data_IF_883499760411
#
_entry.id   IF_883499760411
#
_cell.length_a   1.000
_cell.length_b   1.000
_cell.length_c   1.000
_cell.angle_alpha   90.00
_cell.angle_beta   90.00
_cell.angle_gamma   90.00
#
_symmetry.space_group_name_H-M   'P 1'
#
loop_
_entity.id
_entity.type
_entity.pdbx_description
1 polymer ?
#
# COMPACT_ATOMS: atom_id res chain seq x y z
N UNK A 1 -13.85 27.41 -4.42
CA UNK A 1 -13.55 27.29 -3.72
C UNK A 1 -12.23 26.71 -3.26
N UNK A 2 -11.62 27.35 -2.90
CA UNK A 2 -10.18 27.27 -2.74
C UNK A 2 -10.10 26.00 -2.01
N UNK A 3 -9.50 24.35 -2.87
CA UNK A 3 -9.06 22.76 -1.72
C UNK A 3 -7.66 23.75 -1.40
N UNK A 4 -7.68 23.39 -0.27
CA UNK A 4 -6.12 23.88 0.41
C UNK A 4 -5.59 22.45 -0.11
N UNK A 5 -4.23 22.75 -0.61
CA UNK A 5 -3.78 21.66 -1.04
C UNK A 5 -3.54 20.16 -0.12
N UNK A 6 -3.96 19.23 -0.41
CA UNK A 6 -3.33 17.97 0.47
C UNK A 6 -2.05 18.08 1.23
N UNK A 7 -2.02 17.87 2.57
CA UNK A 7 -0.56 17.65 3.20
C UNK A 7 -0.05 16.92 3.00
N UNK A 8 0.94 16.18 2.02
CA UNK A 8 1.41 14.82 2.15
C UNK A 8 2.31 14.96 2.84
N UNK A 9 2.37 13.57 4.04
CA UNK A 9 3.56 13.49 5.04
C UNK A 9 5.01 14.03 4.53
N UNK A 10 5.68 14.10 5.90
CA UNK A 10 7.17 14.96 4.96
C UNK A 10 8.29 13.73 4.82
N UNK A 11 7.58 12.23 4.78
CA UNK A 11 8.27 11.36 5.15
C UNK A 11 8.34 10.76 4.13
N UNK A 12 7.24 10.86 2.83
CA UNK A 12 7.59 10.12 1.55
C UNK A 12 8.92 11.04 0.61
N UNK A 13 9.43 10.20 -0.26
CA UNK A 13 10.12 11.00 -1.38
C UNK A 13 8.75 12.04 -2.08
N UNK A 14 9.77 13.10 -2.98
CA UNK A 14 9.34 13.83 -3.77
C UNK A 14 8.16 13.35 -4.53
N UNK A 15 8.29 12.75 -5.31
CA UNK A 15 7.56 11.54 -6.37
C UNK A 15 6.26 11.27 -5.25
N UNK A 16 6.16 10.80 -4.34
CA UNK A 16 5.06 10.28 -3.51
C UNK A 16 4.41 11.34 -3.19
N UNK A 17 5.05 13.08 -2.32
CA UNK A 17 4.47 13.69 -1.54
C UNK A 17 3.75 14.29 -2.96
N UNK A 18 4.23 14.56 -4.35
CA UNK A 18 3.72 15.30 -5.38
C UNK A 18 2.54 14.74 -6.19
N UNK A 19 2.86 13.12 -6.00
CA UNK A 19 1.65 12.12 -5.89
C UNK A 19 0.21 12.43 -5.39
N UNK A 20 0.59 12.02 -4.18
CA UNK A 20 -0.94 12.72 -2.83
C UNK A 20 -1.29 13.88 -3.40
N UNK A 21 -0.33 15.05 -3.58
CA UNK A 21 -1.29 16.51 -3.80
C UNK A 21 -1.66 16.58 -4.65
N UNK A 22 -1.27 15.97 -6.03
CA UNK A 22 -1.64 16.27 -7.32
C UNK A 22 -3.02 15.31 -7.89
N UNK A 23 -3.09 14.43 -7.14
CA UNK A 23 -4.17 13.01 -7.82
C UNK A 23 -5.10 12.39 -6.55
N UNK A 24 -4.49 13.04 -5.11
CA UNK A 24 -4.97 12.31 -3.76
C UNK A 24 -6.71 13.56 -3.69
N UNK A 25 -7.69 12.91 -3.03
CA UNK A 25 -8.86 13.58 -2.96
C UNK A 25 -9.23 12.92 -1.12
N UNK A 26 -9.82 14.34 -0.80
CA UNK A 26 -9.94 14.51 1.00
C UNK A 26 -11.40 14.50 0.87
N UNK A 27 -11.58 13.10 1.95
CA UNK A 27 -13.22 12.81 2.12
C UNK A 27 -12.93 13.15 3.92
N UNK A 28 -14.02 13.66 4.60
CA UNK A 28 -14.18 13.46 5.87
C UNK A 28 -14.17 12.16 6.83
N UNK A 29 -13.09 12.39 7.64
CA UNK A 29 -12.28 11.09 8.01
C UNK A 29 -13.46 10.88 9.97
N UNK A 30 -13.75 9.95 9.85
CA UNK A 30 -14.11 9.20 10.78
C UNK A 30 -13.33 10.28 12.37
N UNK A 31 -13.96 11.00 13.10
CA UNK A 31 -13.44 10.86 14.80
C UNK A 31 -13.46 10.35 15.47
N UNK A 32 -12.56 9.46 15.34
CA UNK A 32 -12.52 8.22 16.60
C UNK A 32 -12.48 7.99 17.90
N UNK A 33 -11.93 9.58 18.39
CA UNK A 33 -11.62 9.93 19.85
C UNK A 33 -12.89 10.00 20.88
N UNK A 34 -14.23 9.53 20.13
CA UNK A 34 -15.90 9.40 20.80
C UNK A 34 -15.92 8.06 21.38
N UNK A 35 -14.35 7.12 20.34
CA UNK A 35 -14.91 5.81 20.95
C UNK A 35 -14.11 4.73 21.82
N UNK A 36 -12.70 6.22 21.78
CA UNK A 36 -11.95 5.35 22.93
C UNK A 36 -11.82 4.63 24.12
N UNK A 37 -12.88 5.17 25.00
CA UNK A 37 -13.36 4.65 26.03
C UNK A 37 -14.16 3.26 26.29
N UNK A 38 -15.39 3.27 24.66
CA UNK A 38 -15.79 2.63 25.01
C UNK A 38 -14.79 0.98 24.41
N UNK A 39 -13.88 1.06 23.43
CA UNK A 39 -12.62 0.39 23.35
C UNK A 39 -12.12 -0.13 24.13
N UNK A 40 -11.47 0.55 25.24
CA UNK A 40 -10.91 0.71 26.82
C UNK A 40 -11.95 -0.52 27.21
N UNK A 41 -12.92 -0.15 27.62
CA UNK A 41 -13.83 -1.30 27.99
C UNK A 41 -14.15 -2.30 27.19
N UNK A 42 -14.07 -2.57 25.99
CA UNK A 42 -13.99 -4.10 25.41
C UNK A 42 -12.49 -4.65 25.19
N UNK A 43 -11.58 -4.08 26.44
CA UNK A 43 -10.42 -4.99 26.25
C UNK A 43 -8.98 -4.46 25.19
N UNK A 44 -9.32 -3.78 24.46
CA UNK A 44 -8.37 -3.23 23.30
C UNK A 44 -7.56 -2.44 24.36
N UNK A 45 -6.35 -2.59 24.09
CA UNK A 45 -5.04 -1.56 24.76
C UNK A 45 -4.92 -0.37 24.23
N UNK A 46 -4.93 0.86 24.96
CA UNK A 46 -4.51 1.83 24.49
C UNK A 46 -3.32 2.22 23.62
N UNK A 47 -2.78 1.79 23.48
CA UNK A 47 -1.33 1.80 22.99
C UNK A 47 -1.84 1.42 20.82
N UNK A 48 -3.24 0.48 21.27
CA UNK A 48 -3.66 0.12 19.98
C UNK A 48 -4.35 1.32 19.74
N UNK A 49 -5.38 1.38 20.16
CA UNK A 49 -5.83 2.70 20.06
C UNK A 49 -5.34 4.01 19.62
N UNK A 50 -4.29 4.32 20.58
CA UNK A 50 -3.70 5.17 19.49
C UNK A 50 -2.88 5.23 18.06
N UNK A 51 -2.31 4.03 17.99
CA UNK A 51 -1.74 3.11 16.58
C UNK A 51 -3.19 3.75 15.37
N UNK A 52 -4.60 3.44 15.90
CA UNK A 52 -5.39 3.56 15.21
C UNK A 52 -5.61 5.18 14.80
N UNK A 53 -5.26 6.28 15.79
CA UNK A 53 -5.66 7.78 15.58
C UNK A 53 -4.63 7.79 14.93
N UNK A 54 -3.25 7.21 15.53
CA UNK A 54 -2.15 8.01 14.38
C UNK A 54 -2.16 7.70 13.16
N UNK A 55 -2.64 6.77 12.58
CA UNK A 55 -3.20 6.19 10.95
C UNK A 55 -4.26 7.25 10.59
N UNK A 56 -4.77 7.14 11.53
CA UNK A 56 -6.53 8.20 10.88
C UNK A 56 -6.22 9.49 10.43
N UNK A 57 -4.88 10.37 11.42
CA UNK A 57 -4.60 11.44 11.79
C UNK A 57 -3.61 11.58 10.63
N UNK A 58 -2.76 10.87 9.86
CA UNK A 58 -2.22 10.74 8.79
C UNK A 58 -2.61 10.39 7.98
N UNK A 59 -3.55 9.78 7.22
CA UNK A 59 -4.63 9.28 6.57
C UNK A 59 -5.57 9.44 6.17
N UNK A 60 -6.22 9.28 7.18
CA UNK A 60 -8.11 8.95 7.56
C UNK A 60 -8.67 9.73 5.79
N UNK A 61 -9.26 9.43 5.38
CA UNK A 61 -10.04 10.31 4.46
C UNK A 61 -9.40 10.45 3.10
N UNK A 62 -7.75 9.57 2.80
CA UNK A 62 -7.45 9.68 1.77
C UNK A 62 -7.60 9.07 0.93
N UNK A 63 -8.18 9.39 -0.57
CA UNK A 63 -8.27 8.54 -1.66
C UNK A 63 -7.13 8.56 -2.77
N UNK A 64 -6.32 7.57 -2.65
CA UNK A 64 -5.60 7.97 -3.85
C UNK A 64 -6.06 7.26 -5.17
N UNK A 65 -5.45 7.47 -6.24
CA UNK A 65 -5.28 6.89 -8.06
C UNK A 65 -5.44 4.93 -7.31
N UNK A 66 -6.07 4.18 -8.14
CA UNK A 66 -6.17 2.78 -7.93
C UNK A 66 -4.49 2.37 -8.46
N UNK A 67 -4.40 1.49 -7.29
CA UNK A 67 -3.17 0.33 -7.57
C UNK A 67 -3.48 -0.36 -8.78
N UNK A 68 -2.25 -0.62 -9.23
CA UNK A 68 -2.37 -1.79 -10.88
C UNK A 68 -2.41 -2.97 -10.59
N UNK A 69 -2.63 -3.59 -8.99
CA UNK A 69 -2.72 -4.89 -8.45
C UNK A 69 -3.37 -4.78 -6.97
N UNK A 70 -4.11 -5.65 -6.83
CA UNK A 70 -5.46 -6.08 -5.65
C UNK A 70 -6.27 -5.03 -5.83
N UNK A 71 -7.07 -5.32 -7.07
CA UNK A 71 -8.21 -4.58 -7.46
C UNK A 71 -8.19 -3.04 -7.16
N UNK A 72 -7.12 -2.50 -7.24
CA UNK A 72 -7.18 -1.21 -7.03
C UNK A 72 -6.74 -0.51 -5.63
N UNK A 73 -6.84 -1.33 -5.08
CA UNK A 73 -6.07 -1.29 -3.49
C UNK A 73 -7.48 -0.82 -2.64
N UNK A 74 -7.19 -0.24 -1.68
CA UNK A 74 -8.17 0.90 -0.26
C UNK A 74 -8.82 2.08 -1.08
N UNK A 75 -9.87 2.19 -1.30
CA UNK A 75 -10.98 2.90 -2.07
C UNK A 75 -10.59 3.93 -1.47
N UNK A 76 -10.86 4.36 -0.13
CA UNK A 76 -10.80 5.74 0.59
C UNK A 76 -9.61 4.98 1.97
N UNK A 77 -8.35 5.48 2.13
CA UNK A 77 -7.98 5.28 3.69
C UNK A 77 -8.74 5.35 4.91
N UNK A 78 -9.25 4.48 5.61
CA UNK A 78 -9.76 4.74 6.90
C UNK A 78 -9.02 3.72 7.83
N UNK A 79 -9.23 3.94 9.36
CA UNK A 79 -9.21 2.93 10.40
C UNK A 79 -10.39 2.81 10.56
N UNK A 80 -10.48 1.79 11.55
CA UNK A 80 -12.01 1.39 12.07
C UNK A 80 -11.09 0.77 13.23
N UNK A 81 -11.99 -0.59 14.13
CA UNK A 81 -12.21 -1.07 15.31
C UNK A 81 -10.84 -1.65 15.25
N UNK A 82 -9.79 -1.75 16.06
CA UNK A 82 -8.33 -2.67 16.55
C UNK A 82 -9.33 -4.03 16.50
N UNK A 83 -8.57 -5.01 15.75
CA UNK A 83 -9.29 -6.20 15.98
C UNK A 83 -8.07 -7.44 16.29
N UNK A 84 -8.50 -8.77 16.54
CA UNK A 84 -7.59 -9.60 17.52
C UNK A 84 -7.25 -9.54 19.47
N UNK A 85 -5.81 -9.77 19.49
CA UNK A 85 -5.43 -10.11 20.50
C UNK A 85 -3.83 -9.81 20.81
N UNK A 86 -3.35 -10.03 22.22
CA UNK A 86 -2.29 -10.07 22.44
C UNK A 86 -1.19 -11.36 21.76
N UNK A 87 -1.81 -12.68 22.46
CA UNK A 87 -1.42 -13.49 21.16
C UNK A 87 -0.99 -13.75 19.36
N UNK A 88 -2.28 -13.43 19.03
CA UNK A 88 -2.24 -12.95 17.86
C UNK A 88 -1.87 -11.93 17.64
N UNK A 89 -1.26 -10.61 18.17
CA UNK A 89 -1.02 -9.41 17.35
C UNK A 89 -2.51 -8.57 17.30
N UNK A 90 -2.60 -7.58 16.83
CA UNK A 90 -3.66 -6.34 16.51
C UNK A 90 -3.49 -5.78 15.58
N UNK A 91 -4.81 -5.57 14.79
CA UNK A 91 -5.12 -5.21 13.61
C UNK A 91 -5.80 -4.10 13.32
N UNK A 92 -6.09 -3.77 12.22
CA UNK A 92 -7.21 -2.29 11.56
C UNK A 92 -7.13 -2.04 10.66
N UNK A 93 -8.60 -1.74 9.97
CA UNK A 93 -8.46 -1.95 8.57
C UNK A 93 -7.89 -0.27 8.28
N UNK A 94 -7.19 -0.98 6.78
CA UNK A 94 -6.80 0.19 6.08
C UNK A 94 -7.29 0.86 5.31
N UNK A 95 -9.15 0.94 5.22
CA UNK A 95 -9.68 0.97 4.03
C UNK A 95 -10.67 -0.20 3.61
N UNK A 96 -11.76 0.39 3.10
CA UNK A 96 -12.71 -0.70 2.34
C UNK A 96 -11.85 -1.14 0.77
N UNK A 97 -11.88 -2.19 0.34
CA UNK A 97 -12.00 -1.83 -1.09
C UNK A 97 -12.49 -1.46 -1.88
N UNK A 98 -11.94 -1.42 -3.83
CA UNK A 98 -13.13 -0.87 -4.43
C UNK A 98 -13.92 -1.78 -4.56
N UNK A 99 -13.82 -2.91 -4.85
CA UNK A 99 -14.14 -4.19 -4.70
C UNK A 99 -14.59 -4.77 -3.31
N UNK A 100 -15.49 -6.39 -4.13
CA UNK A 100 -15.57 -7.11 -3.46
C UNK A 100 -14.32 -8.07 -3.34
N UNK A 101 -13.90 -8.37 -2.23
CA UNK A 101 -12.79 -9.36 -2.45
C UNK A 101 -12.89 -10.49 -1.31
N UNK A 102 -11.46 -11.46 -1.19
CA UNK A 102 -11.59 -12.89 -0.39
C UNK A 102 -10.66 -12.01 0.49
N UNK A 103 -10.26 -10.72 0.68
CA UNK A 103 -9.19 -10.59 1.90
C UNK A 103 -9.43 -8.71 1.94
N UNK A 104 -9.13 -8.30 2.98
CA UNK A 104 -9.08 -6.87 3.68
C UNK A 104 -7.80 -6.74 3.19
N UNK A 105 -7.73 -4.67 3.51
CA UNK A 105 -6.30 -4.46 3.48
C UNK A 105 -6.35 -4.00 4.84
N UNK A 106 -5.34 -4.23 5.42
CA UNK A 106 -5.64 -3.99 7.23
C UNK A 106 -3.66 -3.30 7.18
N UNK A 107 -3.43 -2.56 8.59
CA UNK A 107 -2.50 -2.58 9.31
C UNK A 107 -2.44 -3.46 10.17
N UNK A 108 -0.77 -4.01 10.06
CA UNK A 108 -0.24 -5.19 11.01
C UNK A 108 -0.16 -4.63 12.52
N UNK A 109 0.28 -6.10 13.00
CA UNK A 109 1.30 -5.45 14.63
C UNK A 109 2.56 -5.00 14.47
N UNK A 110 3.00 -4.41 13.94
CA UNK A 110 4.32 -3.93 13.59
C UNK A 110 3.82 -2.94 12.61
N UNK A 111 2.58 -2.13 12.24
CA UNK A 111 2.26 -1.39 11.58
C UNK A 111 2.69 -1.44 9.94
N UNK A 112 2.87 -2.59 9.83
CA UNK A 112 2.95 -2.94 8.02
C UNK A 112 1.75 -2.75 7.19
N UNK A 113 2.03 -2.48 6.47
CA UNK A 113 0.70 -2.59 5.26
C UNK A 113 0.19 -3.65 4.38
N UNK A 114 -0.93 -4.26 4.76
CA UNK A 114 -0.74 -5.67 4.27
C UNK A 114 -2.10 -6.34 4.07
N UNK A 115 -2.78 -7.14 3.55
CA UNK A 115 -3.62 -8.00 3.15
C UNK A 115 -4.28 -9.14 4.17
N UNK A 116 -4.73 -8.85 5.08
CA UNK A 116 -5.80 -9.94 6.19
C UNK A 116 -6.80 -10.59 5.63
N UNK A 117 -6.61 -12.46 5.86
CA UNK A 117 -7.94 -12.77 5.19
C UNK A 117 -7.51 -14.27 6.44
N UNK A 118 -7.28 -16.03 5.73
CA UNK A 118 -7.16 -16.11 6.62
C UNK A 118 -6.00 -16.38 7.70
N UNK A 119 -5.15 -15.46 6.64
CA UNK A 119 -3.75 -15.53 7.07
C UNK A 119 -3.31 -13.98 6.88
N UNK A 120 -2.30 -13.45 7.70
CA UNK A 120 -1.84 -12.21 7.84
C UNK A 120 -0.45 -11.68 6.88
N UNK A 121 -0.52 -11.48 5.64
CA UNK A 121 0.51 -10.57 4.91
C UNK A 121 1.18 -9.81 4.79
N UNK A 122 2.32 -9.61 5.36
CA UNK A 122 2.13 -7.99 5.20
C UNK A 122 2.94 -7.54 3.85
N UNK A 123 2.33 -6.22 2.82
CA UNK A 123 3.18 -6.09 1.82
C UNK A 123 4.25 -5.28 1.84
N UNK A 124 4.18 -4.14 2.90
CA UNK A 124 4.92 -3.14 2.64
C UNK A 124 5.29 -2.70 4.13
N UNK A 125 6.58 -2.36 4.51
CA UNK A 125 6.96 -2.18 6.38
C UNK A 125 5.80 -1.57 6.88
N UNK A 126 5.02 0.04 6.00
CA UNK A 126 4.13 0.32 6.82
C UNK A 126 3.40 0.96 5.40
N UNK A 127 2.52 1.57 5.69
CA UNK A 127 1.31 2.68 4.90
C UNK A 127 2.40 3.54 3.57
N UNK A 128 3.92 4.12 4.13
CA UNK A 128 4.50 4.92 3.32
C UNK A 128 4.97 4.43 2.33
N UNK A 129 5.45 3.29 2.70
CA UNK A 129 5.97 2.11 1.11
C UNK A 129 5.10 1.90 0.49
N UNK A 130 3.51 1.54 1.28
CA UNK A 130 2.54 1.59 0.04
C UNK A 130 2.43 2.30 -0.88
N UNK A 131 2.29 3.55 -0.34
CA UNK A 131 2.35 4.89 -0.82
C UNK A 131 3.59 5.16 -1.74
N UNK A 132 4.54 5.10 -1.83
CA UNK A 132 5.78 5.08 -2.43
C UNK A 132 5.35 3.38 -3.76
N UNK A 133 5.08 2.76 -3.58
CA UNK A 133 5.13 1.81 -4.81
C UNK A 133 3.92 2.09 -5.40
N UNK A 134 2.85 3.05 -5.15
CA UNK A 134 1.63 3.61 -5.71
C UNK A 134 1.68 4.19 -6.51
N UNK A 135 2.84 5.37 -6.12
CA UNK A 135 3.40 6.90 -6.81
C UNK A 135 4.38 6.31 -7.68
N UNK A 136 5.32 5.40 -7.26
CA UNK A 136 5.73 4.92 -8.63
C UNK A 136 5.43 3.89 -9.63
N UNK A 137 4.54 3.04 -9.34
CA UNK A 137 3.29 2.57 -10.48
C UNK A 137 3.04 3.48 -11.31
N UNK A 138 2.93 4.88 -10.56
CA UNK A 138 1.72 5.77 -11.61
C UNK A 138 2.82 6.46 -12.23
N UNK A 139 3.85 6.82 -11.60
CA UNK A 139 4.75 7.42 -12.51
C UNK A 139 5.32 6.92 -13.52
N UNK A 140 5.89 5.37 -13.52
CA UNK A 140 6.29 4.36 -14.42
C UNK A 140 4.99 4.16 -15.69
N UNK A 141 4.07 4.19 -15.46
CA UNK A 141 2.72 3.70 -16.39
C UNK A 141 2.56 5.09 -17.39
N UNK A 142 2.82 6.50 -16.97
CA UNK A 142 3.14 7.56 -17.70
C UNK A 142 4.04 7.46 -18.78
N UNK A 143 5.33 6.96 -18.36
CA UNK A 143 6.92 7.64 -19.14
C UNK A 143 7.00 6.12 -20.06
N UNK A 144 6.85 4.69 -19.60
CA UNK A 144 7.01 3.72 -20.31
C UNK A 144 6.49 3.19 -21.58
N UNK A 145 7.43 3.33 -22.58
CA UNK A 145 7.18 2.61 -23.75
C UNK A 145 5.86 1.35 -24.21
N UNK A 146 6.28 0.47 -23.29
CA UNK A 146 5.11 -1.01 -23.21
C UNK A 146 5.34 -1.22 -21.13
N UNK A 147 3.72 -1.67 -21.09
CA UNK A 147 3.85 -2.52 -19.79
C UNK A 147 3.18 -4.07 -20.05
N UNK A 148 4.49 -4.69 -19.52
CA UNK A 148 3.84 -6.10 -19.85
C UNK A 148 3.19 -6.64 -17.74
N UNK A 149 2.11 -7.12 -18.34
CA UNK A 149 1.67 -7.81 -16.92
C UNK A 149 1.92 -9.52 -17.32
N UNK A 150 2.80 -10.13 -16.12
CA UNK A 150 3.06 -11.88 -16.18
C UNK A 150 2.59 -12.44 -14.89
N UNK A 151 1.96 -13.24 -14.78
CA UNK A 151 0.60 -14.16 -13.89
C UNK A 151 1.15 -15.40 -13.54
N UNK A 152 1.66 -16.29 -12.05
CA UNK A 152 1.47 -17.27 -11.99
C UNK A 152 3.18 -17.41 -12.04
N UNK A 153 3.44 -18.95 -12.32
CA UNK A 153 4.95 -19.37 -12.50
C UNK A 153 5.81 -18.56 -13.34
N UNK A 154 5.30 -18.21 -13.93
CA UNK A 154 6.39 -17.36 -15.28
C UNK A 154 7.08 -16.12 -14.25
N UNK A 155 5.91 -15.73 -13.40
CA UNK A 155 6.84 -14.38 -12.82
C UNK A 155 7.90 -14.96 -11.86
N UNK A 156 7.87 -16.44 -11.08
CA UNK A 156 9.34 -16.93 -10.80
C UNK A 156 10.61 -17.22 -11.77
N UNK A 157 10.28 -17.08 -13.14
CA UNK A 157 11.36 -17.33 -14.28
C UNK A 157 11.70 -15.84 -14.20
N UNK A 158 11.60 -14.55 -13.64
CA UNK A 158 12.20 -13.23 -14.12
C UNK A 158 13.54 -13.37 -13.37
N UNK A 159 14.29 -13.07 -14.02
CA UNK A 159 16.17 -12.92 -13.56
C UNK A 159 15.78 -11.58 -12.88
N UNK A 160 15.35 -11.26 -11.97
CA UNK A 160 15.77 -10.06 -11.00
C UNK A 160 17.05 -10.16 -10.16
N UNK A 161 17.82 -10.73 -10.49
CA UNK A 161 19.06 -10.45 -9.57
C UNK A 161 20.24 -9.70 -10.66
N UNK A 162 19.95 -9.15 -11.97
CA UNK A 162 20.30 -7.96 -12.87
C UNK A 162 19.96 -6.50 -12.16
N UNK A 163 19.02 -6.39 -11.69
CA UNK A 163 18.34 -5.24 -10.93
C UNK A 163 18.10 -4.66 -9.36
N UNK A 164 18.37 -3.33 -9.44
CA UNK A 164 18.94 -2.65 -8.17
C UNK A 164 17.03 -2.95 -7.53
N UNK A 165 17.25 -3.68 -6.52
CA UNK A 165 16.22 -3.71 -5.33
C UNK A 165 15.82 -1.65 -5.50
N UNK A 166 14.24 -1.52 -5.28
CA UNK A 166 13.98 0.18 -5.02
C UNK A 166 13.47 0.54 -3.51
N UNK A 167 14.37 0.63 -2.55
CA UNK A 167 14.25 0.22 -1.21
C UNK A 167 13.26 1.70 -0.81
N UNK A 168 13.00 2.80 -0.93
CA UNK A 168 11.91 3.49 -0.66
C UNK A 168 10.43 2.78 -0.47
N UNK A 169 10.14 1.62 -1.65
CA UNK A 169 8.94 0.88 -1.32
C UNK A 169 8.53 0.27 0.24
N UNK A 170 9.79 0.23 0.46
CA UNK A 170 9.96 -0.54 1.31
C UNK A 170 9.30 -1.99 1.64
N UNK A 171 9.39 -2.66 0.74
CA UNK A 171 8.46 -4.07 0.26
C UNK A 171 9.25 -5.30 1.11
N UNK A 172 8.26 -6.09 1.71
CA UNK A 172 8.39 -7.32 2.37
C UNK A 172 7.64 -8.22 1.42
N UNK A 173 6.57 -8.51 1.14
CA UNK A 173 5.97 -9.79 -0.23
C UNK A 173 6.07 -9.06 -1.53
N UNK A 174 5.73 -7.58 -1.57
CA UNK A 174 5.82 -6.89 -2.84
C UNK A 174 6.78 -5.82 -2.90
N UNK A 175 7.69 -5.93 -4.08
CA UNK A 175 8.75 -5.66 -3.83
C UNK A 175 8.96 -5.16 -5.48
N UNK A 176 10.49 -3.98 -5.67
CA UNK A 176 10.46 -3.21 -7.43
C UNK A 176 11.85 -3.31 -6.91
N UNK A 177 12.27 -3.37 -8.29
CA UNK A 177 13.72 -3.18 -8.98
C UNK A 177 14.18 -2.50 -10.16
N UNK A 178 15.14 -1.85 -9.99
CA UNK A 178 15.61 -0.80 -11.39
C UNK A 178 16.45 -1.71 -12.04
N UNK A 179 16.19 -1.42 -13.52
CA UNK A 179 17.39 -1.71 -13.89
C UNK A 179 18.01 -0.44 -15.39
N UNK A 180 18.51 -0.75 -16.17
CA UNK A 180 18.65 0.03 -17.34
C UNK A 180 17.59 0.88 -17.76
N UNK A 181 16.57 0.50 -17.85
CA UNK A 181 15.37 1.05 -19.11
C UNK A 181 14.27 0.29 -18.23
N UNK A 182 13.98 -0.28 -17.16
CA UNK A 182 12.72 -1.04 -16.78
C UNK A 182 12.33 -1.08 -15.43
N UNK A 183 11.67 -1.13 -15.00
CA UNK A 183 10.98 -1.11 -14.12
C UNK A 183 10.27 -2.37 -13.82
N UNK A 184 10.56 -3.34 -12.57
CA UNK A 184 9.84 -4.87 -12.32
C UNK A 184 9.03 -4.28 -11.18
N UNK A 185 7.62 -4.17 -11.05
CA UNK A 185 7.10 -4.76 -10.09
C UNK A 185 6.51 -6.49 -9.61
N UNK A 186 7.07 -7.04 -8.55
CA UNK A 186 6.53 -8.13 -8.00
C UNK A 186 5.24 -8.18 -7.06
N UNK A 187 4.35 -8.81 -7.12
CA UNK A 187 3.25 -8.63 -6.52
C UNK A 187 2.66 -10.17 -5.77
N UNK A 188 3.55 -10.33 -4.41
CA UNK A 188 3.12 -11.95 -4.20
C UNK A 188 1.98 -12.24 -3.14
N UNK A 189 1.67 -10.53 -2.56
CA UNK A 189 0.98 -10.70 -1.40
C UNK A 189 -0.63 -11.17 -1.80
N UNK A 190 -1.24 -11.53 -2.46
CA UNK A 190 -2.94 -12.29 -2.82
C UNK A 190 -2.18 -13.85 -2.97
N UNK A 191 -1.18 -13.94 -3.53
CA UNK A 191 -1.06 -15.19 -3.60
C UNK A 191 -0.37 -16.11 -2.30
N UNK A 192 0.32 -15.40 -1.71
CA UNK A 192 0.56 -16.10 -0.35
C UNK A 192 -0.51 -15.73 1.00
N UNK A 193 -0.73 -14.66 0.74
CA UNK A 193 -2.59 -14.60 1.74
C UNK A 193 -3.93 -15.72 1.28
N UNK A 194 -3.81 -15.95 0.29
CA UNK A 194 -4.94 -17.32 -0.24
C UNK A 194 -4.07 -18.19 -0.12
N UNK A 195 -3.22 -18.54 0.20
CA UNK A 195 -2.38 -19.92 -0.72
C UNK A 195 -2.34 -19.83 -2.20
N UNK A 196 -2.67 -19.41 -2.92
CA UNK A 196 -2.96 -19.71 -4.76
C UNK A 196 -2.12 -19.09 -5.39
N UNK A 197 -0.86 -20.20 -5.67
CA UNK A 197 0.44 -19.23 -6.67
C UNK A 197 0.06 -18.79 -7.69
N UNK A 198 -1.59 -18.75 -8.77
CA UNK A 198 -1.89 -18.44 -9.75
C UNK A 198 -2.24 -16.82 -9.73
N UNK A 199 -2.39 -16.34 -8.46
CA UNK A 199 -2.51 -14.93 -8.32
C UNK A 199 -0.99 -14.27 -8.28
N UNK A 200 -0.04 -15.02 -8.27
CA UNK A 200 1.24 -14.16 -8.32
C UNK A 200 1.16 -13.20 -9.63
N UNK A 201 2.12 -12.17 -9.43
CA UNK A 201 1.90 -11.33 -10.49
C UNK A 201 3.25 -10.16 -10.52
N UNK A 202 3.38 -10.11 -11.99
CA UNK A 202 4.39 -9.14 -11.93
C UNK A 202 4.02 -7.70 -13.13
N UNK A 203 4.65 -6.76 -12.61
CA UNK A 203 4.46 -5.60 -14.15
C UNK A 203 5.85 -5.05 -14.63
N UNK A 204 6.00 -5.35 -15.57
CA UNK A 204 7.71 -4.60 -16.36
C UNK A 204 7.42 -3.97 -17.37
N UNK A 205 7.45 -2.94 -16.36
CA UNK A 205 7.48 -1.14 -17.23
C UNK A 205 9.18 -1.26 -18.19
N UNK A 206 8.90 -1.03 -19.70
CA UNK A 206 10.18 -1.06 -20.34
C UNK A 206 10.36 0.46 -20.97
N UNK A 207 11.22 0.77 -21.51
CA UNK A 207 12.05 2.00 -22.43
C UNK A 207 11.56 3.48 -21.61
N UNK A 208 12.06 3.03 -20.14
CA UNK A 208 11.95 4.26 -19.75
C UNK A 208 13.11 4.86 -19.76
N UNK A 209 13.58 6.44 -19.90
CA UNK A 209 14.71 7.62 -19.64
C UNK A 209 14.96 7.68 -17.88
N UNK A 210 15.87 8.17 -18.26
CA UNK A 210 16.24 8.28 -16.60
C UNK A 210 15.34 9.19 -15.61
N UNK A 211 14.67 10.24 -16.51
CA UNK A 211 13.10 11.03 -15.81
C UNK A 211 12.16 9.93 -15.44
N UNK A 212 11.65 8.58 -16.41
CA UNK A 212 10.75 7.56 -15.85
C UNK A 212 11.28 6.67 -14.88
N UNK A 213 13.11 6.45 -14.64
CA UNK A 213 13.24 5.48 -13.35
C UNK A 213 13.39 6.41 -12.36
N UNK A 214 13.97 7.55 -12.30
CA UNK A 214 14.48 8.13 -11.02
C UNK A 214 13.54 9.74 -10.87
N UNK A 215 12.72 10.01 -11.46
CA UNK A 215 11.89 11.14 -11.52
C UNK A 215 10.82 11.26 -10.65
N UNK A 216 9.99 12.41 -10.75
CA UNK A 216 9.32 12.56 -9.82
C UNK A 216 9.07 13.85 -8.28
#
# INVERSE_FOLDING_TARGET
>A
MHRSPLRAPAHLSRRAQRFVQVHGLSFPRLALQPYRDQWLQQGIPGAQIDRVADFQNGWGGLALPPAPAYEGGPRILNADTPEGSTAQGWWFSAGDGRVSMAYEFAIGPGGEFGLLADRWTPLHANIHGWVESLALAHHAALWARNITKITGEAVDALDLDAYEPVPEVQGITDNWWRGTDTLVAVYRGEADCLAAPQCLMAHVYRGLDDWGLHGG
#
